data_IF_839562865937
#
_entry.id   IF_839562865937
#
_cell.length_a   1.000
_cell.length_b   1.000
_cell.length_c   1.000
_cell.angle_alpha   90.00
_cell.angle_beta   90.00
_cell.angle_gamma   90.00
#
_symmetry.space_group_name_H-M   'P 1'
#
loop_
_entity.id
_entity.type
_entity.pdbx_description
1 polymer ?
#
# COMPACT_ATOMS: atom_id res chain seq x y z
N UNK A 1 -34.40 -19.27 -2.17
CA UNK A 1 -33.28 -18.90 -1.85
C UNK A 1 -32.76 -17.57 -2.79
N UNK A 2 -32.94 -17.39 -4.09
CA UNK A 2 -32.63 -15.86 -4.38
C UNK A 2 -33.64 -14.84 -3.80
N UNK A 3 -34.80 -15.04 -3.77
CA UNK A 3 -35.90 -13.87 -3.19
C UNK A 3 -35.06 -12.78 -1.96
N UNK A 4 -35.09 -14.14 -1.17
CA UNK A 4 -34.16 -13.31 0.34
C UNK A 4 -32.85 -12.54 0.42
N UNK A 5 -31.86 -13.19 -0.67
CA UNK A 5 -30.86 -12.18 -0.88
C UNK A 5 -30.71 -10.91 -1.63
N UNK A 6 -31.85 -11.22 -2.36
CA UNK A 6 -32.46 -9.86 -2.97
C UNK A 6 -33.24 -9.10 -1.88
N UNK A 7 -33.79 -9.30 -0.98
CA UNK A 7 -34.84 -8.52 -0.54
C UNK A 7 -33.05 -8.29 0.89
N UNK A 8 -32.38 -9.07 1.40
CA UNK A 8 -31.06 -8.43 2.28
C UNK A 8 -30.23 -7.44 1.38
N UNK A 9 -30.00 -7.39 0.34
CA UNK A 9 -29.42 -7.02 -0.55
C UNK A 9 -29.96 -5.18 -0.60
N UNK A 10 -30.85 -5.55 -0.93
CA UNK A 10 -32.09 -4.06 -0.94
C UNK A 10 -32.30 -3.65 0.20
N UNK A 11 -32.26 -4.55 1.25
CA UNK A 11 -32.68 -3.48 2.74
C UNK A 11 -31.04 -2.85 3.20
N UNK A 12 -30.15 -3.89 2.98
CA UNK A 12 -28.71 -2.99 2.71
C UNK A 12 -28.16 -1.87 1.92
N UNK A 13 -28.63 -1.55 0.95
CA UNK A 13 -28.71 -0.50 -0.34
C UNK A 13 -29.36 0.65 0.63
N UNK A 14 -30.99 0.49 0.78
CA UNK A 14 -31.85 0.83 1.64
C UNK A 14 -30.89 1.68 2.70
N UNK A 15 -30.47 0.58 3.66
CA UNK A 15 -29.89 1.46 5.16
C UNK A 15 -28.44 2.39 4.58
N UNK A 16 -28.10 1.62 3.29
CA UNK A 16 -26.63 2.58 2.79
C UNK A 16 -27.26 3.94 2.17
N UNK A 17 -28.47 3.74 1.31
CA UNK A 17 -29.00 4.80 0.67
C UNK A 17 -29.70 5.67 1.45
N UNK A 18 -30.81 5.40 2.94
CA UNK A 18 -30.80 6.34 4.49
C UNK A 18 -29.33 6.59 5.08
N UNK A 19 -28.31 5.95 5.17
CA UNK A 19 -26.98 6.42 5.95
C UNK A 19 -26.58 7.20 4.82
N UNK A 20 -25.82 7.31 3.39
CA UNK A 20 -25.43 8.12 2.90
C UNK A 20 -26.63 9.15 2.91
N UNK A 21 -27.60 9.06 2.70
CA UNK A 21 -28.40 10.49 2.94
C UNK A 21 -28.55 11.28 3.71
N UNK A 22 -28.37 10.42 5.22
CA UNK A 22 -28.53 10.98 6.27
C UNK A 22 -27.19 11.49 6.96
N UNK A 23 -25.99 10.92 6.54
CA UNK A 23 -24.50 11.43 6.25
C UNK A 23 -24.26 12.46 6.03
N UNK A 24 -24.86 12.99 4.56
CA UNK A 24 -25.14 13.91 3.43
C UNK A 24 -25.36 14.96 3.83
N UNK A 25 -26.75 14.73 4.84
CA UNK A 25 -27.70 15.70 5.67
C UNK A 25 -27.68 15.61 7.43
N UNK A 26 -26.78 16.83 7.50
CA UNK A 26 -26.70 17.12 9.11
C UNK A 26 -26.90 15.91 10.20
N UNK A 27 -26.33 14.66 10.20
CA UNK A 27 -26.05 13.85 10.93
C UNK A 27 -24.66 13.97 11.87
N UNK A 28 -24.93 14.49 13.12
CA UNK A 28 -23.62 14.04 14.28
C UNK A 28 -22.86 12.97 14.14
N UNK A 29 -21.23 13.30 14.01
CA UNK A 29 -20.63 11.71 14.09
C UNK A 29 -21.08 10.61 15.43
N UNK A 30 -22.20 11.17 15.87
CA UNK A 30 -22.41 9.85 16.93
C UNK A 30 -23.38 9.28 16.25
N UNK A 31 -24.23 9.59 15.03
CA UNK A 31 -25.15 8.74 14.27
C UNK A 31 -24.17 7.50 13.56
N UNK A 32 -22.99 8.68 13.01
CA UNK A 32 -22.36 7.44 11.95
C UNK A 32 -21.43 6.24 12.56
N UNK A 33 -21.06 6.54 13.95
CA UNK A 33 -20.36 5.78 15.36
C UNK A 33 -21.70 4.80 15.43
N UNK A 34 -22.71 4.65 15.78
CA UNK A 34 -23.34 3.94 15.83
C UNK A 34 -24.05 2.81 14.93
N UNK A 35 -24.52 3.53 13.99
CA UNK A 35 -24.60 2.87 12.49
C UNK A 35 -23.25 1.76 12.07
N UNK A 36 -22.29 2.55 12.39
CA UNK A 36 -20.76 1.58 11.83
C UNK A 36 -20.80 0.42 12.75
N UNK A 37 -21.04 0.73 13.97
CA UNK A 37 -21.46 -0.62 15.24
C UNK A 37 -22.08 -1.40 15.46
N UNK A 38 -23.30 -0.78 14.79
CA UNK A 38 -24.30 -2.21 14.46
C UNK A 38 -23.98 -3.06 13.50
N UNK A 39 -23.54 -1.83 12.93
CA UNK A 39 -22.85 -3.06 10.82
C UNK A 39 -21.91 -4.02 10.92
N UNK A 40 -20.60 -3.77 12.27
CA UNK A 40 -20.11 -4.68 12.59
C UNK A 40 -19.89 -5.45 13.37
N UNK A 41 -20.78 -5.41 14.36
CA UNK A 41 -22.07 -6.52 15.32
C UNK A 41 -22.55 -7.15 14.38
N UNK A 42 -22.86 -6.84 13.53
CA UNK A 42 -23.88 -7.83 12.76
C UNK A 42 -23.15 -8.67 11.78
N UNK A 43 -22.32 -8.50 11.27
CA UNK A 43 -21.02 -8.97 10.17
C UNK A 43 -20.08 -10.00 11.07
N UNK A 44 -19.48 -9.28 12.72
CA UNK A 44 -19.41 -10.45 13.90
C UNK A 44 -20.14 -11.73 13.66
N UNK A 45 -21.62 -11.30 13.41
CA UNK A 45 -22.10 -12.28 13.94
C UNK A 45 -22.28 -13.29 13.21
N UNK A 46 -22.11 -13.07 11.22
CA UNK A 46 -22.30 -14.38 10.79
C UNK A 46 -20.92 -15.00 10.36
N UNK A 47 -20.42 -16.02 10.90
CA UNK A 47 -19.29 -17.07 10.32
C UNK A 47 -19.87 -17.02 8.86
N UNK A 48 -19.12 -16.50 8.57
CA UNK A 48 -18.97 -16.64 6.46
C UNK A 48 -17.40 -17.00 6.20
N UNK A 49 -17.58 -18.02 6.12
CA UNK A 49 -16.29 -18.40 5.30
C UNK A 49 -16.04 -18.45 3.52
N UNK A 50 -15.14 -17.21 3.51
CA UNK A 50 -14.74 -16.34 2.50
C UNK A 50 -14.68 -17.68 1.56
N UNK A 51 -16.00 -17.43 0.31
CA UNK A 51 -16.32 -18.29 -0.79
C UNK A 51 -15.40 -17.37 -2.15
N UNK A 52 -14.75 -18.16 -2.58
CA UNK A 52 -13.68 -17.50 -3.59
C UNK A 52 -14.19 -16.93 -5.21
N UNK A 53 -15.84 -17.06 -5.10
CA UNK A 53 -16.64 -16.37 -6.27
C UNK A 53 -17.65 -15.74 -5.51
N UNK A 54 -18.05 -14.59 -5.31
CA UNK A 54 -19.18 -14.35 -4.47
C UNK A 54 -20.29 -13.78 -5.95
N UNK A 55 -21.56 -14.12 -5.50
CA UNK A 55 -22.45 -13.85 -6.32
C UNK A 55 -22.51 -12.50 -6.55
N UNK A 56 -23.01 -11.67 -7.91
CA UNK A 56 -23.25 -10.76 -8.39
C UNK A 56 -23.56 -9.41 -7.01
N UNK A 57 -25.09 -10.41 -6.36
CA UNK A 57 -25.57 -9.60 -5.38
C UNK A 57 -24.67 -9.19 -4.07
N UNK A 58 -23.66 -10.22 -3.74
CA UNK A 58 -22.50 -10.26 -2.64
C UNK A 58 -21.96 -9.15 -3.02
N UNK A 59 -21.21 -9.46 -4.24
CA UNK A 59 -20.56 -8.22 -4.78
C UNK A 59 -20.89 -6.85 -3.99
N UNK A 60 -22.41 -6.37 -4.54
CA UNK A 60 -22.84 -5.12 -4.38
C UNK A 60 -22.89 -4.91 -3.16
N UNK A 61 -23.39 -5.99 -1.95
CA UNK A 61 -23.09 -5.57 -0.70
C UNK A 61 -21.49 -5.30 0.23
N UNK A 62 -20.56 -5.96 -0.61
CA UNK A 62 -19.04 -5.63 -0.38
C UNK A 62 -18.53 -4.14 -0.35
N UNK A 63 -18.97 -4.02 -1.77
CA UNK A 63 -18.95 -2.73 -1.99
C UNK A 63 -19.46 -1.80 -1.45
N UNK A 64 -20.70 -1.96 -1.28
CA UNK A 64 -21.54 -0.96 -0.45
C UNK A 64 -20.87 -1.01 0.77
N UNK A 65 -20.74 -1.59 2.01
CA UNK A 65 -19.68 -1.79 3.45
C UNK A 65 -18.49 -0.83 2.96
N UNK A 66 -17.79 -1.25 1.92
CA UNK A 66 -16.31 -0.53 1.69
C UNK A 66 -16.76 1.35 1.44
N UNK A 67 -17.41 1.72 0.89
CA UNK A 67 -18.18 3.04 0.58
C UNK A 67 -18.37 3.73 2.06
N UNK A 68 -19.45 2.98 2.73
CA UNK A 68 -19.86 3.50 4.33
C UNK A 68 -18.60 3.51 4.94
N UNK A 69 -17.46 2.73 4.78
CA UNK A 69 -16.26 2.60 5.67
C UNK A 69 -15.71 4.03 4.91
N UNK A 70 -15.64 4.23 3.79
CA UNK A 70 -14.89 5.29 3.09
C UNK A 70 -15.46 6.54 4.01
N UNK A 71 -17.04 6.66 3.74
CA UNK A 71 -17.95 7.79 4.28
C UNK A 71 -17.47 8.13 5.26
N UNK A 72 -17.42 6.72 6.70
CA UNK A 72 -17.72 7.45 8.11
C UNK A 72 -15.97 7.87 8.15
N UNK A 73 -14.91 7.54 7.81
CA UNK A 73 -13.44 7.67 7.86
C UNK A 73 -13.01 8.71 7.27
N UNK A 74 -13.73 9.20 6.58
CA UNK A 74 -13.35 10.87 6.26
C UNK A 74 -13.92 11.71 6.89
N UNK A 75 -14.65 11.37 7.94
CA UNK A 75 -14.56 12.17 9.14
C UNK A 75 -13.40 12.31 10.00
N UNK A 76 -12.93 13.74 9.97
CA UNK A 76 -12.03 13.93 11.30
C UNK A 76 -12.55 14.04 13.00
N UNK A 77 -13.20 12.24 13.45
CA UNK A 77 -13.18 12.73 14.71
C UNK A 77 -12.65 11.99 15.19
N UNK A 78 -12.11 11.95 16.58
CA UNK A 78 -11.63 11.30 18.00
C UNK A 78 -11.98 10.35 18.24
N UNK A 79 -13.49 10.37 18.40
CA UNK A 79 -14.38 8.91 18.66
C UNK A 79 -14.49 7.88 17.53
N UNK A 80 -13.67 8.12 16.85
CA UNK A 80 -13.91 6.64 15.78
C UNK A 80 -12.37 5.84 15.51
N UNK A 81 -11.51 6.74 16.40
CA UNK A 81 -10.77 5.69 16.91
C UNK A 81 -10.65 4.34 17.69
N UNK A 82 -12.11 4.28 18.43
CA UNK A 82 -12.71 3.08 18.68
C UNK A 82 -12.82 2.05 17.70
N UNK A 83 -13.32 2.60 16.76
CA UNK A 83 -13.80 1.43 15.62
C UNK A 83 -12.77 1.47 14.74
N UNK A 84 -11.82 2.24 14.21
CA UNK A 84 -10.65 2.14 13.81
C UNK A 84 -9.88 0.32 13.73
N UNK A 85 -9.79 0.20 14.78
CA UNK A 85 -9.13 -1.25 15.25
C UNK A 85 -10.32 -2.14 14.87
N UNK A 86 -10.93 -2.26 15.35
CA UNK A 86 -12.38 -3.19 15.16
C UNK A 86 -12.67 -3.30 13.81
N UNK A 87 -12.42 -2.03 12.82
CA UNK A 87 -12.64 -2.30 11.44
C UNK A 87 -11.43 -2.64 10.97
N UNK A 88 -10.34 -2.19 11.09
CA UNK A 88 -8.71 -3.34 10.53
C UNK A 88 -8.58 -4.84 10.37
N UNK A 89 -9.35 -5.22 12.30
CA UNK A 89 -9.93 -6.48 11.45
C UNK A 89 -10.63 -7.17 11.33
N UNK A 90 -11.93 -6.54 10.82
CA UNK A 90 -12.78 -7.14 10.16
C UNK A 90 -12.35 -7.32 8.41
N UNK A 91 -11.48 -6.32 8.01
CA UNK A 91 -11.29 -5.51 6.88
C UNK A 91 -9.95 -7.00 6.75
N UNK A 92 -8.92 -6.92 7.43
CA UNK A 92 -7.62 -8.15 7.12
C UNK A 92 -8.49 -9.89 7.51
N UNK A 93 -9.27 -9.77 8.36
CA UNK A 93 -9.96 -11.27 8.30
C UNK A 93 -10.89 -11.47 7.27
N UNK A 94 -11.71 -10.65 6.69
CA UNK A 94 -13.24 -10.81 5.79
C UNK A 94 -13.15 -10.31 4.45
N UNK A 95 -12.50 -8.76 4.39
CA UNK A 95 -13.03 -8.52 3.35
C UNK A 95 -11.38 -8.10 2.62
N UNK A 96 -10.38 -8.32 3.17
CA UNK A 96 -9.16 -8.46 2.27
C UNK A 96 -9.28 -9.54 1.72
N UNK A 97 -9.31 -10.47 1.80
CA UNK A 97 -8.99 -12.12 1.07
C UNK A 97 -10.63 -12.04 0.18
N UNK A 98 -11.47 -11.57 0.31
CA UNK A 98 -12.08 -11.19 -0.67
C UNK A 98 -11.87 -10.48 -2.01
N UNK A 99 -11.51 -9.03 -1.57
CA UNK A 99 -11.02 -8.15 -2.57
C UNK A 99 -9.81 -8.77 -3.44
N UNK A 100 -8.61 -9.45 -2.73
CA UNK A 100 -7.97 -9.59 -3.61
C UNK A 100 -8.06 -11.17 -4.01
N UNK A 101 -9.08 -11.90 -4.40
CA UNK A 101 -9.37 -12.58 -5.28
C UNK A 101 -9.57 -12.19 -7.07
N UNK A 102 -8.78 -13.19 -7.56
CA UNK A 102 -8.77 -12.83 -9.36
C UNK A 102 -9.89 -12.84 -9.45
N UNK A 103 -10.73 -13.57 -9.18
CA UNK A 103 -12.77 -13.24 -9.92
C UNK A 103 -13.07 -12.54 -9.21
N UNK A 104 -12.70 -11.50 -8.56
CA UNK A 104 -13.72 -10.25 -7.44
C UNK A 104 -12.46 -8.69 -7.59
N UNK A 105 -11.53 -9.07 -7.51
CA UNK A 105 -10.49 -8.04 -7.84
C UNK A 105 -10.90 -6.70 -8.46
N UNK A 106 -11.39 -6.89 -10.10
CA UNK A 106 -11.73 -5.70 -10.64
C UNK A 106 -13.00 -4.99 -10.05
N UNK A 107 -14.00 -5.53 -9.53
CA UNK A 107 -15.28 -4.82 -8.61
C UNK A 107 -14.95 -4.25 -7.31
N UNK A 108 -13.96 -4.93 -6.79
CA UNK A 108 -13.99 -4.49 -5.45
C UNK A 108 -12.64 -3.75 -5.28
N UNK A 109 -11.59 -4.45 -5.75
CA UNK A 109 -10.28 -3.57 -5.45
C UNK A 109 -10.52 -2.09 -5.43
N UNK A 110 -10.83 -1.33 -6.63
CA UNK A 110 -10.82 0.05 -6.30
C UNK A 110 -11.13 0.52 -5.39
N UNK A 111 -12.45 0.03 -4.74
CA UNK A 111 -13.19 0.65 -3.21
C UNK A 111 -12.45 0.55 -1.86
N UNK A 112 -11.95 -0.78 -2.26
CA UNK A 112 -10.94 -1.21 -0.73
C UNK A 112 -9.13 -0.05 -0.66
N UNK A 113 -8.90 0.04 -1.89
CA UNK A 113 -7.68 0.93 -2.07
C UNK A 113 -7.72 2.50 -2.34
N UNK A 114 -9.26 3.24 -2.33
CA UNK A 114 -9.95 4.20 -1.79
C UNK A 114 -10.38 4.36 -0.11
N UNK A 115 -10.16 2.49 0.52
CA UNK A 115 -10.76 2.96 1.58
C UNK A 115 -9.61 2.58 2.41
N UNK A 116 -7.80 2.32 1.95
CA UNK A 116 -6.72 2.11 2.05
C UNK A 116 -6.38 3.73 2.21
N UNK A 117 -6.58 4.56 1.28
CA UNK A 117 -5.95 5.58 1.08
C UNK A 117 -6.43 6.20 2.20
N UNK A 118 -7.85 6.45 2.34
CA UNK A 118 -8.40 7.42 3.12
C UNK A 118 -8.09 6.77 4.59
N UNK A 119 -7.90 5.78 5.14
CA UNK A 119 -7.67 5.03 6.18
C UNK A 119 -6.47 5.47 6.68
N UNK A 120 -5.26 5.57 5.77
CA UNK A 120 -3.84 6.07 6.19
C UNK A 120 -3.72 7.28 5.81
N UNK A 121 -4.55 8.38 4.73
CA UNK A 121 -4.41 9.23 4.86
C UNK A 121 -5.15 10.79 6.18
N UNK A 122 -5.90 9.97 6.41
CA UNK A 122 -6.80 10.94 7.39
C UNK A 122 -6.99 10.54 8.82
N UNK A 123 -6.57 8.80 8.62
CA UNK A 123 -6.66 8.78 10.48
C UNK A 123 -4.67 8.25 11.11
N UNK A 124 -3.82 9.06 10.01
CA UNK A 124 -2.22 9.16 10.16
C UNK A 124 -1.91 8.86 11.82
N UNK A 125 -2.58 10.23 12.45
CA UNK A 125 -2.57 10.75 14.07
C UNK A 125 -2.90 9.46 14.72
N UNK A 126 -3.41 8.75 14.64
CA UNK A 126 -3.63 7.05 15.25
C UNK A 126 -3.08 6.18 15.12
N UNK A 127 -2.44 6.21 13.76
CA UNK A 127 -1.43 5.10 13.19
C UNK A 127 0.04 5.42 13.28
N UNK A 128 0.45 6.41 14.25
CA UNK A 128 1.47 7.20 13.96
C UNK A 128 1.89 7.76 15.06
N UNK A 129 2.95 7.88 15.63
CA UNK A 129 4.05 8.50 17.02
C UNK A 129 5.50 8.95 16.83
N UNK A 130 5.60 10.61 17.04
CA UNK A 130 6.87 10.82 16.91
C UNK A 130 7.59 10.51 18.08
N UNK A 131 8.26 9.39 17.68
CA UNK A 131 10.09 8.57 18.63
C UNK A 131 11.03 9.52 18.59
N UNK A 132 11.55 9.28 19.53
CA UNK A 132 13.22 9.74 19.33
C UNK A 132 13.76 8.67 19.36
N UNK A 133 14.83 8.80 18.30
CA UNK A 133 15.67 7.63 18.11
C UNK A 133 16.50 7.14 19.27
N UNK A 134 16.42 5.92 19.37
CA UNK A 134 17.52 5.25 20.29
C UNK A 134 19.15 5.56 20.49
N UNK A 135 19.76 7.03 20.76
CA UNK A 135 20.60 7.44 21.08
C UNK A 135 21.61 6.10 21.24
N UNK A 136 22.87 6.30 20.38
CA UNK A 136 24.49 5.59 20.89
C UNK A 136 24.79 5.77 22.15
N UNK A 137 24.85 4.46 23.19
CA UNK A 137 24.90 5.37 24.49
C UNK A 137 26.56 5.78 24.89
N UNK A 138 26.45 7.02 24.47
CA UNK A 138 27.88 7.76 24.80
C UNK A 138 27.51 8.79 24.90
N UNK A 139 27.12 9.29 25.30
CA UNK A 139 27.07 11.16 25.72
C UNK A 139 26.15 11.29 27.14
N UNK A 140 26.87 11.69 28.36
CA UNK A 140 26.26 11.75 29.23
C UNK A 140 25.41 13.34 29.23
N UNK A 141 24.27 12.97 28.86
CA UNK A 141 23.11 13.99 29.38
C UNK A 141 22.12 13.30 29.69
N UNK A 142 21.23 13.31 30.75
CA UNK A 142 20.21 12.79 31.01
C UNK A 142 19.10 12.42 30.33
N UNK A 143 18.62 11.33 30.60
CA UNK A 143 17.95 10.72 29.20
C UNK A 143 16.45 11.55 28.94
N UNK A 144 16.27 12.71 29.98
CA UNK A 144 14.78 13.64 29.69
C UNK A 144 15.28 14.58 28.80
N UNK A 145 16.48 15.21 28.96
CA UNK A 145 16.77 16.16 27.84
C UNK A 145 17.51 15.92 26.51
N UNK A 146 17.64 14.51 26.07
CA UNK A 146 17.94 14.17 24.88
C UNK A 146 16.64 13.73 24.19
N UNK A 147 16.10 13.63 24.73
CA UNK A 147 14.06 13.33 24.07
C UNK A 147 13.24 14.65 23.76
N UNK A 148 14.10 15.90 24.34
CA UNK A 148 13.64 16.96 23.88
C UNK A 148 14.42 18.13 22.36
N UNK A 149 15.45 17.26 22.62
CA UNK A 149 16.39 18.05 21.08
C UNK A 149 16.96 17.38 19.85
N UNK A 150 16.52 16.15 20.32
CA UNK A 150 16.74 15.09 19.33
C UNK A 150 16.13 14.84 17.89
N UNK A 151 16.74 14.39 17.19
CA UNK A 151 16.11 14.48 15.67
C UNK A 151 14.92 13.64 15.54
N UNK A 152 13.69 14.04 15.61
CA UNK A 152 12.43 13.23 15.79
C UNK A 152 12.41 12.24 14.67
N UNK A 153 12.35 10.58 14.49
CA UNK A 153 11.67 9.69 13.84
C UNK A 153 10.07 9.64 13.88
N UNK A 154 9.17 9.45 12.81
CA UNK A 154 7.86 9.15 12.82
C UNK A 154 8.12 7.17 12.78
N UNK A 155 6.91 7.23 13.86
CA UNK A 155 7.14 5.72 13.50
C UNK A 155 5.47 5.02 14.01
N UNK A 156 5.07 3.88 12.89
CA UNK A 156 3.82 3.12 13.66
C UNK A 156 3.43 2.59 15.04
N UNK A 157 2.45 2.83 15.24
CA UNK A 157 2.08 2.18 16.63
C UNK A 157 2.07 0.98 16.31
N UNK A 158 2.59 -0.02 17.46
CA UNK A 158 2.55 -1.51 17.46
C UNK A 158 1.18 -2.25 17.30
N UNK A 159 0.29 -1.46 17.81
CA UNK A 159 -0.56 -1.81 17.99
C UNK A 159 -1.80 -1.97 16.43
N UNK A 160 -0.94 -0.91 15.34
CA UNK A 160 -1.40 -0.85 13.99
C UNK A 160 0.02 -1.17 12.68
N UNK A 161 0.79 -1.94 13.31
CA UNK A 161 2.34 -2.75 12.32
C UNK A 161 1.85 -3.12 11.44
N UNK A 162 0.90 -4.68 11.63
CA UNK A 162 0.26 -5.59 10.90
C UNK A 162 -0.55 -5.36 10.24
N UNK A 163 -1.87 -4.25 10.22
CA UNK A 163 -2.13 -3.37 9.35
C UNK A 163 -1.90 -2.59 8.73
N UNK A 164 -0.46 -1.53 8.81
CA UNK A 164 0.03 -1.09 7.94
C UNK A 164 0.82 -1.73 7.13
N UNK A 165 1.80 -3.07 7.26
CA UNK A 165 2.45 -3.61 6.83
C UNK A 165 1.35 -4.19 5.57
N UNK A 166 0.04 -4.79 5.87
CA UNK A 166 -1.02 -5.08 5.10
C UNK A 166 -1.33 -4.11 3.99
N UNK A 167 -1.61 -3.04 4.24
CA UNK A 167 -2.22 -2.28 3.75
C UNK A 167 -1.36 -1.73 2.52
N UNK A 168 0.19 -1.62 3.01
CA UNK A 168 1.45 -1.56 1.83
C UNK A 168 1.41 -2.97 0.84
N UNK A 169 1.21 -3.57 1.64
CA UNK A 169 1.54 -5.28 0.55
C UNK A 169 0.46 -4.95 -0.40
N UNK A 170 -0.80 -4.76 -0.04
CA UNK A 170 -2.04 -4.76 -1.09
C UNK A 170 -1.52 -3.82 -2.27
N UNK A 171 -0.95 -2.37 -1.80
CA UNK A 171 -1.08 -1.67 -2.72
C UNK A 171 0.26 -2.59 -3.60
N UNK A 172 1.10 -2.91 -2.93
CA UNK A 172 2.69 -3.18 -3.85
C UNK A 172 2.23 -4.57 -4.83
N UNK A 173 1.02 -5.92 -4.31
CA UNK A 173 0.64 -6.41 -4.93
C UNK A 173 -0.53 -6.22 -6.15
N UNK A 174 -0.92 -4.82 -6.00
CA UNK A 174 -1.74 -4.00 -7.40
C UNK A 174 -0.87 -3.82 -8.54
N UNK A 175 0.92 -3.39 -7.90
CA UNK A 175 1.87 -3.23 -9.08
C UNK A 175 2.32 -4.58 -9.84
N UNK A 176 2.12 -5.33 -9.09
CA UNK A 176 3.14 -6.38 -9.63
C UNK A 176 2.26 -7.32 -10.42
N UNK A 177 1.12 -7.21 -10.20
CA UNK A 177 -0.17 -8.21 -10.87
C UNK A 177 -0.27 -8.18 -12.35
N UNK A 178 0.43 -9.09 -13.49
CA UNK A 178 -0.06 -8.67 -14.61
C UNK A 178 -1.33 -8.52 -15.33
N UNK A 179 -2.09 -8.82 -14.69
CA UNK A 179 -3.64 -9.17 -15.15
C UNK A 179 -4.49 -8.59 -14.63
N UNK A 180 -4.14 -7.47 -13.74
CA UNK A 180 -4.68 -6.33 -13.24
C UNK A 180 -5.51 -5.20 -14.03
N UNK A 181 -6.68 -4.28 -14.24
CA UNK A 181 -7.16 -3.37 -15.03
C UNK A 181 -5.83 -2.45 -14.35
N UNK A 182 -5.50 -1.41 -15.85
CA UNK A 182 -4.48 -0.86 -15.89
C UNK A 182 -4.93 0.68 -14.62
N UNK A 183 -6.28 0.80 -14.85
CA UNK A 183 -6.99 1.79 -13.89
C UNK A 183 -6.28 1.45 -12.48
N UNK A 184 -6.25 0.40 -11.67
CA UNK A 184 -6.03 -0.47 -11.10
C UNK A 184 -4.74 0.11 -10.47
N UNK A 185 -4.17 -0.71 -11.26
CA UNK A 185 -2.02 -0.39 -10.80
C UNK A 185 -2.19 1.38 -10.95
N UNK A 186 -2.50 1.98 -11.88
CA UNK A 186 -2.47 3.70 -11.57
C UNK A 186 -2.80 4.11 -10.06
N UNK A 187 -4.11 3.62 -10.06
CA UNK A 187 -4.67 4.13 -8.28
C UNK A 187 -4.17 3.75 -7.50
N UNK A 188 -3.01 2.75 -7.34
CA UNK A 188 -2.45 2.21 -6.23
C UNK A 188 -0.68 3.07 -6.48
N UNK A 189 -0.31 3.47 -7.55
CA UNK A 189 0.97 4.06 -8.00
C UNK A 189 0.26 5.32 -7.38
N UNK A 190 -0.63 6.02 -7.65
CA UNK A 190 -1.13 7.25 -7.06
C UNK A 190 -1.38 7.21 -5.76
N UNK A 191 -1.72 6.17 -4.86
CA UNK A 191 -2.26 6.15 -3.50
C UNK A 191 -0.90 6.11 -2.63
N UNK A 192 0.21 5.75 -3.28
CA UNK A 192 1.53 5.34 -2.67
C UNK A 192 2.29 6.53 -2.77
N UNK A 193 2.56 7.19 -3.83
CA UNK A 193 2.79 8.77 -3.88
C UNK A 193 2.02 9.95 -3.16
N UNK A 194 0.76 9.53 -3.34
CA UNK A 194 0.03 10.35 -2.15
C UNK A 194 0.17 10.57 -0.85
N UNK A 195 0.43 9.16 -0.55
CA UNK A 195 0.58 8.89 1.15
C UNK A 195 2.15 9.57 0.94
N UNK A 196 3.28 9.18 0.25
CA UNK A 196 4.80 9.67 -0.04
C UNK A 196 5.24 11.35 0.19
N UNK A 197 3.84 12.23 -0.49
CA UNK A 197 3.50 13.52 -0.28
C UNK A 197 3.09 14.17 0.87
N UNK A 198 1.93 13.36 1.46
CA UNK A 198 1.08 14.01 2.36
C UNK A 198 1.76 13.66 3.60
N UNK A 199 1.88 12.30 4.12
CA UNK A 199 2.49 11.63 5.49
C UNK A 199 4.05 11.54 5.84
N UNK A 200 4.76 11.98 4.29
CA UNK A 200 6.02 11.54 4.13
C UNK A 200 6.53 10.42 4.64
N UNK A 201 5.71 9.61 3.71
CA UNK A 201 5.56 7.97 3.66
C UNK A 201 7.06 7.05 3.27
N UNK A 202 7.89 8.03 2.78
CA UNK A 202 9.44 7.20 2.68
C UNK A 202 10.43 7.75 3.78
N UNK A 203 10.06 8.19 4.86
CA UNK A 203 10.89 8.51 5.99
C UNK A 203 9.95 8.32 7.20
N UNK A 204 9.34 7.46 7.07
CA UNK A 204 8.49 6.83 8.00
C UNK A 204 9.44 4.97 8.55
N UNK A 205 9.76 5.37 10.15
CA UNK A 205 10.90 4.70 10.06
C UNK A 205 10.67 3.17 9.82
N UNK A 206 8.98 2.71 9.99
CA UNK A 206 8.73 1.16 9.76
C UNK A 206 8.64 1.28 8.35
N UNK A 207 8.38 1.83 7.70
CA UNK A 207 8.58 1.79 5.92
C UNK A 207 9.95 1.79 5.56
N UNK A 208 11.10 2.65 6.27
CA UNK A 208 12.33 2.22 5.63
C UNK A 208 13.27 1.26 5.97
N UNK A 209 12.90 0.36 7.36
CA UNK A 209 13.16 -0.58 7.62
C UNK A 209 12.76 -1.90 7.41
N UNK A 210 11.46 -1.95 7.23
CA UNK A 210 11.27 -3.28 6.76
C UNK A 210 10.42 -3.29 5.31
N UNK A 211 9.67 -1.99 4.86
CA UNK A 211 8.96 -1.75 3.59
C UNK A 211 9.87 -1.88 2.44
N UNK A 212 10.44 -0.45 2.11
CA UNK A 212 11.18 0.32 1.66
C UNK A 212 12.08 -1.03 0.84
N UNK A 213 12.67 -2.03 1.10
CA UNK A 213 13.32 -3.10 0.54
C UNK A 213 12.47 -3.69 -0.53
N UNK A 214 11.55 -4.14 0.16
CA UNK A 214 10.75 -5.22 -0.64
C UNK A 214 10.02 -4.36 -2.10
N UNK A 215 9.61 -2.52 -1.54
CA UNK A 215 8.67 -2.20 -2.69
C UNK A 215 10.16 -1.70 -3.86
N UNK A 216 10.91 -1.57 -3.49
CA UNK A 216 12.10 -1.00 -4.64
C UNK A 216 12.56 -2.03 -5.20
N UNK A 217 12.63 -3.59 -5.09
CA UNK A 217 12.97 -4.98 -5.52
C UNK A 217 12.01 -5.37 -6.66
N UNK A 218 10.60 -4.98 -5.89
CA UNK A 218 9.65 -5.52 -6.73
C UNK A 218 9.07 -3.86 -7.96
N UNK A 219 9.49 -3.22 -7.43
CA UNK A 219 9.44 -2.02 -8.67
C UNK A 219 9.91 -2.24 -9.59
N UNK A 220 11.68 -2.80 -9.44
CA UNK A 220 12.75 -3.02 -10.76
C UNK A 220 12.26 -4.45 -10.99
N UNK A 221 12.02 -5.39 -10.90
CA UNK A 221 11.35 -6.89 -11.24
C UNK A 221 10.35 -6.24 -12.42
N UNK A 222 9.23 -5.55 -11.82
CA UNK A 222 8.33 -4.99 -12.81
C UNK A 222 8.77 -4.41 -13.68
N UNK A 223 9.70 -3.34 -13.78
CA UNK A 223 10.17 -2.86 -14.54
C UNK A 223 11.53 -3.82 -15.61
N UNK A 224 12.13 -4.55 -15.17
CA UNK A 224 12.58 -5.43 -15.52
C UNK A 224 11.92 -6.56 -16.58
N UNK A 225 11.20 -6.81 -16.11
CA UNK A 225 10.38 -7.99 -17.15
C UNK A 225 9.29 -7.64 -17.82
N UNK A 226 9.00 -5.90 -17.56
CA UNK A 226 7.81 -5.06 -18.61
C UNK A 226 6.56 -5.79 -18.17
N UNK A 227 6.71 -6.30 -16.94
CA UNK A 227 4.52 -6.93 -16.65
C UNK A 227 3.82 -5.47 -16.60
N UNK A 228 4.28 -4.79 -16.44
CA UNK A 228 3.21 -3.04 -16.61
C UNK A 228 3.56 -2.20 -17.37
N UNK A 229 3.69 -1.95 -18.71
CA UNK A 229 4.12 -1.74 -19.47
C UNK A 229 3.44 -0.45 -19.99
N UNK A 230 2.00 -0.35 -19.47
CA UNK A 230 1.79 1.39 -19.38
C UNK A 230 2.05 1.84 -18.21
N UNK A 231 2.87 1.33 -17.23
CA UNK A 231 2.94 2.39 -16.23
C UNK A 231 4.44 2.47 -16.17
N UNK A 232 5.30 2.60 -16.91
CA UNK A 232 6.85 2.77 -16.86
C UNK A 232 6.82 3.75 -16.26
N UNK A 233 6.63 4.59 -16.92
CA UNK A 233 6.75 6.11 -16.21
C UNK A 233 6.21 6.26 -14.80
N UNK A 234 4.75 5.98 -14.87
CA UNK A 234 4.51 5.85 -13.03
C UNK A 234 5.35 5.40 -12.12
N UNK A 235 5.95 4.01 -12.29
CA UNK A 235 6.55 3.56 -11.63
C UNK A 235 8.03 3.89 -11.31
N UNK A 236 8.35 4.22 -12.27
CA UNK A 236 9.98 4.94 -12.31
C UNK A 236 9.96 6.47 -11.90
N UNK A 237 8.97 7.02 -11.59
CA UNK A 237 8.70 8.01 -10.66
C UNK A 237 8.54 7.87 -9.23
N UNK A 238 7.87 6.70 -8.79
CA UNK A 238 7.64 5.94 -7.52
C UNK A 238 8.76 5.57 -7.23
N UNK A 239 9.42 4.87 -7.58
CA UNK A 239 10.97 4.32 -7.86
C UNK A 239 11.60 5.98 -7.21
N UNK A 240 11.96 6.26 -7.94
CA UNK A 240 12.36 7.69 -7.72
C UNK A 240 12.05 8.23 -6.33
N UNK A 241 11.08 8.44 -6.01
CA UNK A 241 10.13 9.08 -4.90
C UNK A 241 10.69 8.48 -3.91
N UNK A 242 11.03 7.03 -4.11
CA UNK A 242 11.26 6.30 -2.57
C UNK A 242 12.73 6.08 -2.51
N UNK A 243 13.53 5.87 -3.64
CA UNK A 243 15.18 6.52 -3.85
C UNK A 243 15.44 7.90 -3.36
N UNK A 244 14.86 8.97 -3.58
CA UNK A 244 15.49 10.43 -3.24
C UNK A 244 14.78 10.36 -1.49
N UNK A 245 14.29 9.61 -0.60
CA UNK A 245 14.24 9.25 1.06
C UNK A 245 15.23 9.30 1.27
N UNK A 246 16.45 8.51 0.70
CA UNK A 246 17.83 8.49 1.00
C UNK A 246 18.38 7.78 -0.24
N UNK A 247 19.39 8.43 -1.53
CA UNK A 247 19.84 8.48 -2.56
C UNK A 247 20.88 7.55 -1.91
N UNK A 248 21.73 8.19 -0.85
CA UNK A 248 23.21 7.39 -0.82
C UNK A 248 22.98 5.93 -0.67
N UNK A 249 22.34 5.26 0.52
CA UNK A 249 21.80 3.82 0.51
C UNK A 249 20.98 3.61 -0.47
N UNK A 250 20.34 3.88 -1.35
CA UNK A 250 20.13 3.39 -2.95
C UNK A 250 20.99 3.13 -3.68
N UNK A 251 22.09 3.78 -4.32
CA UNK A 251 22.82 3.74 -4.92
C UNK A 251 24.50 2.79 -3.99
N UNK A 252 24.60 2.90 -3.38
CA UNK A 252 25.72 2.46 -1.98
C UNK A 252 25.33 0.51 -1.91
N UNK A 253 24.26 0.59 -1.73
CA UNK A 253 24.00 -0.60 -0.85
C UNK A 253 22.73 -1.54 -1.84
N UNK A 254 21.75 -0.93 -2.34
CA UNK A 254 20.42 -1.64 -2.87
C UNK A 254 20.62 -1.82 -4.14
N UNK A 255 20.88 -0.98 -5.34
CA UNK A 255 21.56 -1.17 -6.34
C UNK A 255 22.72 -1.79 -6.84
N UNK A 256 24.09 -2.04 -5.81
CA UNK A 256 24.81 -3.64 -6.10
C UNK A 256 24.40 -4.66 -5.88
N UNK A 257 23.99 -4.35 -4.44
CA UNK A 257 22.80 -5.90 -3.63
C UNK A 257 21.95 -6.18 -4.65
N UNK A 258 21.08 -5.74 -5.74
CA UNK A 258 20.46 -5.76 -6.83
C UNK A 258 21.13 -6.35 -7.89
N UNK A 259 21.97 -5.93 -8.53
CA UNK A 259 23.03 -6.36 -9.96
C UNK A 259 23.50 -7.38 -9.11
N UNK A 260 24.01 -7.81 -7.74
CA UNK A 260 24.84 -9.08 -7.14
C UNK A 260 23.77 -10.12 -7.12
N UNK A 261 22.66 -10.16 -7.30
CA UNK A 261 21.12 -11.37 -7.11
C UNK A 261 20.69 -11.79 -8.33
N UNK A 262 21.08 -10.52 -9.68
CA UNK A 262 20.49 -10.80 -10.95
C UNK A 262 21.45 -11.56 -11.86
N UNK A 263 20.93 -12.29 -12.61
CA UNK A 263 21.32 -13.57 -13.62
C UNK A 263 21.93 -12.54 -15.03
N UNK A 264 23.22 -11.60 -14.41
CA UNK A 264 24.14 -11.21 -15.30
C UNK A 264 25.52 -11.59 -14.86
N UNK A 265 26.14 -11.96 -16.02
CA UNK A 265 27.43 -12.51 -15.76
C UNK A 265 28.33 -10.94 -15.16
N UNK A 266 29.34 -11.74 -14.34
CA UNK A 266 30.18 -10.65 -13.46
C UNK A 266 31.10 -9.36 -14.18
N UNK A 267 31.39 -9.98 -14.75
CA UNK A 267 32.19 -9.52 -16.60
C UNK A 267 31.33 -8.18 -16.56
N UNK A 268 29.70 -8.39 -16.69
CA UNK A 268 28.88 -6.97 -17.17
C UNK A 268 28.34 -6.07 -16.26
N UNK A 269 28.17 -6.65 -14.59
CA UNK A 269 27.69 -6.30 -13.47
C UNK A 269 28.51 -4.77 -13.15
N UNK A 270 30.00 -4.49 -13.21
CA UNK A 270 30.52 -3.29 -13.48
C UNK A 270 29.82 -2.39 -14.63
N UNK A 271 29.78 -2.98 -15.86
CA UNK A 271 28.60 -1.84 -16.97
C UNK A 271 27.63 -1.36 -16.43
N UNK A 272 26.65 -2.67 -16.24
CA UNK A 272 25.52 -2.39 -15.85
C UNK A 272 25.29 -1.31 -14.04
N UNK A 273 26.07 -1.32 -13.55
CA UNK A 273 26.50 -0.40 -12.67
C UNK A 273 26.24 1.03 -12.84
N UNK A 274 27.28 1.26 -14.16
CA UNK A 274 27.83 2.35 -14.45
C UNK A 274 26.99 3.04 -14.90
N UNK A 275 25.71 2.54 -15.32
CA UNK A 275 25.03 2.74 -16.26
C UNK A 275 24.03 3.83 -15.88
N UNK A 276 23.70 3.74 -14.16
CA UNK A 276 23.39 4.73 -13.51
C UNK A 276 24.21 5.49 -12.66
N UNK A 277 24.45 6.63 -13.41
CA UNK A 277 25.08 7.57 -12.37
C UNK A 277 24.04 8.41 -11.63
N UNK A 278 24.76 8.63 -10.34
CA UNK A 278 24.45 9.27 -8.98
C UNK A 278 23.47 10.42 -9.53
N UNK A 279 22.14 11.04 -10.47
CA UNK A 279 22.00 12.08 -10.51
C UNK A 279 20.37 11.91 -10.49
N UNK A 280 20.12 13.10 -9.87
CA UNK A 280 18.36 12.91 -9.55
C UNK A 280 17.96 13.78 -10.52
N UNK A 281 18.44 14.00 -11.52
CA UNK A 281 17.55 14.97 -12.60
C UNK A 281 17.39 14.16 -14.46
N UNK A 282 18.53 12.95 -14.09
CA UNK A 282 18.79 12.32 -15.20
C UNK A 282 17.98 10.83 -15.13
N UNK A 283 17.29 10.99 -13.58
CA UNK A 283 17.28 9.82 -12.96
C UNK A 283 16.09 8.50 -13.46
N UNK A 284 15.18 9.31 -14.49
CA UNK A 284 14.22 8.15 -15.66
C UNK A 284 15.14 7.86 -16.65
N UNK A 285 15.91 8.39 -16.95
CA UNK A 285 16.90 8.38 -18.85
C UNK A 285 17.66 7.11 -17.92
N UNK A 286 18.67 7.66 -16.77
CA UNK A 286 19.26 6.78 -16.16
C UNK A 286 18.52 5.37 -15.72
N UNK A 287 17.66 5.31 -15.44
CA UNK A 287 16.87 3.72 -15.28
C UNK A 287 16.49 3.29 -16.51
N UNK A 288 16.21 3.96 -17.27
CA UNK A 288 15.86 3.21 -19.00
C UNK A 288 16.85 2.75 -19.13
N UNK A 289 18.43 3.41 -19.07
CA UNK A 289 19.50 2.64 -19.86
C UNK A 289 20.16 1.58 -18.83
N UNK A 290 20.02 1.25 -17.39
CA UNK A 290 20.20 0.39 -16.93
C UNK A 290 19.32 -0.72 -17.04
N UNK A 291 18.06 -0.32 -17.44
CA UNK A 291 17.18 -1.95 -17.40
C UNK A 291 17.66 -2.45 -18.89
N UNK A 292 18.18 -1.42 -19.94
CA UNK A 292 18.11 -1.55 -20.97
C UNK A 292 19.42 -2.78 -21.13
N UNK A 293 20.58 -2.42 -20.44
CA UNK A 293 22.00 -2.93 -20.30
C UNK A 293 21.81 -4.16 -19.30
N UNK A 294 20.66 -4.08 -18.25
CA UNK A 294 20.93 -5.61 -17.76
C UNK A 294 19.80 -6.42 -18.25
N UNK A 295 18.45 -5.87 -19.15
CA UNK A 295 18.07 -7.32 -20.39
C UNK A 295 19.32 -7.78 -21.18
N UNK A 296 19.81 -6.71 -21.56
CA UNK A 296 20.65 -7.21 -22.95
C UNK A 296 22.16 -8.31 -22.49
N UNK A 297 22.45 -7.85 -21.26
CA UNK A 297 23.20 -8.76 -20.70
C UNK A 297 22.75 -10.36 -19.86
N UNK A 298 21.66 -10.19 -19.66
CA UNK A 298 20.39 -11.12 -19.35
C UNK A 298 20.29 -11.90 -20.36
N UNK A 299 19.94 -11.55 -21.42
CA UNK A 299 20.01 -12.26 -23.04
C UNK A 299 20.71 -13.18 -23.51
N UNK A 300 21.98 -12.25 -23.57
CA UNK A 300 23.43 -12.78 -23.86
C UNK A 300 24.03 -13.60 -23.18
N UNK A 301 23.25 -13.98 -21.70
CA UNK A 301 23.48 -15.24 -20.84
C UNK A 301 23.17 -15.94 -21.30
N UNK A 302 21.81 -15.90 -21.64
CA UNK A 302 21.05 -17.06 -21.81
C UNK A 302 21.25 -17.70 -22.99
N UNK A 303 21.55 -16.84 -24.34
CA UNK A 303 22.26 -17.41 -24.98
C UNK A 303 23.37 -18.39 -25.36
N UNK A 304 24.37 -17.98 -25.00
CA UNK A 304 25.56 -18.34 -24.40
C UNK A 304 25.38 -19.64 -23.44
N UNK A 305 24.32 -20.14 -22.84
CA UNK A 305 23.58 -21.34 -21.93
C UNK A 305 22.99 -22.30 -22.78
N UNK A 306 22.15 -21.73 -24.28
CA UNK A 306 21.68 -22.93 -24.80
C UNK A 306 22.36 -23.26 -25.86
N UNK A 307 23.96 -22.79 -26.28
CA UNK A 307 25.01 -23.06 -27.22
C UNK A 307 25.62 -24.45 -26.82
N UNK A 308 25.60 -24.37 -24.57
CA UNK A 308 26.44 -25.94 -24.04
C UNK A 308 25.37 -26.83 -24.16
#
# INVERSE_FOLDING_TARGET
>A
GGSIIVAAAASLLTLQVKVISALNKETGVEYQTKVLATVLNALNSSETVPTAALSHGKIMVQRALLELFITVFNTRDKKLFELLHQTCALLTSTTIPLCTSSTNAPELLPSLLRLIHVVLSMQWRHFSFAAVPPGKPGGSLAPNLGALIGPRITKVDEKFTSEFDLFLQILLDCMKTPDLPPSIVQDAVSIVLDLGAVLKLFRVYDFEKRIKPVYLSTIMEVLLNQSQPMHVDSLTGLLREIANADMQSFFSEFLPSLVSTMNVPNESKEVVLRSWPHDLYSFSSNCHDFLCECRFAMNRQRHLQERQ
#
